data_IF_859681001701
#
_entry.id   IF_859681001701
#
_cell.length_a   1.000
_cell.length_b   1.000
_cell.length_c   1.000
_cell.angle_alpha   90.00
_cell.angle_beta   90.00
_cell.angle_gamma   90.00
#
_symmetry.space_group_name_H-M   'P 1'
#
loop_
_entity.id
_entity.type
_entity.pdbx_description
1 polymer ?
#
# COMPACT_ATOMS: atom_id res chain seq x y z
N UNK A 1 -5.51 -3.28 -29.15
CA UNK A 1 -5.36 -2.44 -30.51
C UNK A 1 -4.08 -3.27 -31.28
N UNK A 2 -3.27 -3.98 -30.12
CA UNK A 2 -2.50 -5.00 -30.79
C UNK A 2 -2.78 -6.35 -31.38
N UNK A 3 -3.44 -7.25 -30.44
CA UNK A 3 -4.25 -8.04 -31.25
C UNK A 3 -4.75 -7.81 -32.22
N UNK A 4 -5.16 -6.89 -32.74
CA UNK A 4 -6.39 -6.69 -33.59
C UNK A 4 -5.10 -6.40 -34.64
N UNK A 5 -4.04 -5.57 -34.58
CA UNK A 5 -3.07 -5.27 -36.11
C UNK A 5 -2.14 -6.70 -36.35
N UNK A 6 -2.08 -7.63 -35.01
CA UNK A 6 -1.45 -8.79 -35.68
C UNK A 6 -2.64 -10.20 -35.58
N UNK A 7 -3.75 -9.78 -36.00
CA UNK A 7 -4.59 -10.77 -36.29
C UNK A 7 -4.61 -12.23 -35.42
N UNK A 8 -3.82 -12.17 -34.17
CA UNK A 8 -3.51 -13.23 -32.83
C UNK A 8 -3.13 -12.79 -31.80
N UNK A 9 -4.48 -12.69 -31.14
CA UNK A 9 -4.44 -12.34 -29.44
C UNK A 9 -3.28 -12.57 -28.93
N UNK A 10 -2.70 -14.16 -28.35
CA UNK A 10 -0.98 -14.14 -28.27
C UNK A 10 0.12 -13.24 -28.83
N UNK A 11 0.46 -13.20 -30.15
CA UNK A 11 1.06 -12.33 -30.40
C UNK A 11 0.62 -11.23 -30.05
N UNK A 12 -0.40 -10.81 -30.16
CA UNK A 12 -0.54 -8.99 -29.57
C UNK A 12 -0.13 -8.88 -27.96
N UNK A 13 -0.34 -9.74 -27.20
CA UNK A 13 0.31 -10.04 -25.74
C UNK A 13 1.97 -9.83 -25.94
N UNK A 14 2.64 -10.76 -26.37
CA UNK A 14 4.19 -11.05 -26.93
C UNK A 14 4.85 -9.39 -27.54
N UNK A 15 4.09 -8.89 -28.14
CA UNK A 15 4.53 -8.23 -28.91
C UNK A 15 4.68 -6.75 -27.64
N UNK A 16 3.84 -6.52 -27.49
CA UNK A 16 3.17 -5.52 -25.88
C UNK A 16 4.46 -6.28 -24.73
N UNK A 17 4.73 -7.37 -24.17
CA UNK A 17 5.54 -7.24 -23.43
C UNK A 17 7.12 -6.94 -23.96
N UNK A 18 7.48 -7.36 -25.04
CA UNK A 18 8.23 -7.19 -26.13
C UNK A 18 8.96 -5.57 -25.72
N UNK A 19 7.78 -4.54 -26.35
CA UNK A 19 8.09 -3.18 -26.29
C UNK A 19 8.36 -2.58 -24.63
N UNK A 20 7.64 -3.03 -24.29
CA UNK A 20 7.38 -2.22 -22.69
C UNK A 20 8.56 -2.95 -21.65
N UNK A 21 9.29 -4.61 -22.13
CA UNK A 21 10.14 -4.50 -21.54
C UNK A 21 11.93 -4.25 -22.12
N UNK A 22 11.89 -3.78 -23.70
CA UNK A 22 13.15 -3.17 -23.87
C UNK A 22 13.09 -1.60 -23.50
N UNK A 23 12.13 -1.00 -23.29
CA UNK A 23 12.16 0.23 -23.08
C UNK A 23 12.47 0.33 -21.49
N UNK A 24 11.86 -0.97 -20.67
CA UNK A 24 12.48 -0.85 -19.23
C UNK A 24 14.20 -1.12 -18.94
N UNK A 25 14.10 -2.15 -20.13
CA UNK A 25 15.77 -2.54 -20.03
C UNK A 25 16.52 -1.10 -20.55
N UNK A 26 16.15 -0.42 -21.64
CA UNK A 26 16.62 1.03 -21.75
C UNK A 26 17.04 1.99 -20.59
N UNK A 27 15.56 2.08 -19.79
CA UNK A 27 15.57 2.73 -18.34
C UNK A 27 16.62 2.88 -17.57
N UNK A 28 16.52 1.13 -17.03
CA UNK A 28 17.47 0.55 -16.10
C UNK A 28 18.63 0.66 -16.74
N UNK A 29 19.32 0.58 -18.04
CA UNK A 29 20.46 0.90 -18.36
C UNK A 29 20.83 2.70 -17.89
N UNK A 30 20.05 2.95 -18.54
CA UNK A 30 20.33 4.80 -18.88
C UNK A 30 20.80 5.54 -17.05
N UNK A 31 19.77 4.78 -15.91
CA UNK A 31 19.72 4.94 -14.60
C UNK A 31 21.25 4.15 -14.17
N UNK A 32 21.79 3.11 -14.46
CA UNK A 32 22.75 2.49 -13.71
C UNK A 32 24.12 3.53 -14.62
N UNK A 33 24.07 4.15 -15.81
CA UNK A 33 24.95 4.67 -16.30
C UNK A 33 24.92 6.17 -16.04
N UNK A 34 23.73 6.93 -15.18
CA UNK A 34 23.67 7.92 -14.50
C UNK A 34 24.34 8.09 -13.34
N UNK A 35 24.01 6.85 -12.44
CA UNK A 35 24.14 7.01 -10.67
C UNK A 35 25.44 6.34 -10.62
N UNK A 36 26.29 5.99 -11.41
CA UNK A 36 27.62 4.78 -11.44
C UNK A 36 28.67 6.31 -11.18
N UNK A 37 29.35 6.34 -9.61
CA UNK A 37 30.17 6.65 -9.37
C UNK A 37 29.69 7.72 -8.34
N UNK A 38 28.51 8.06 -7.88
CA UNK A 38 27.87 8.94 -6.94
C UNK A 38 27.67 8.38 -5.81
N UNK A 39 27.96 7.27 -5.21
CA UNK A 39 27.97 6.50 -4.19
C UNK A 39 28.09 6.81 -2.71
N UNK A 40 27.28 7.86 -2.15
CA UNK A 40 27.98 8.55 -1.15
C UNK A 40 28.15 7.98 0.19
N UNK A 41 28.47 6.67 0.45
CA UNK A 41 28.92 5.97 1.34
C UNK A 41 29.31 4.68 0.89
N UNK A 42 30.29 4.12 1.42
CA UNK A 42 30.65 2.56 1.04
C UNK A 42 29.96 1.76 1.73
N UNK A 43 29.39 0.40 1.19
CA UNK A 43 28.68 -0.49 1.74
C UNK A 43 29.44 -1.11 2.84
N UNK A 44 29.43 -0.96 4.40
CA UNK A 44 29.94 -0.84 5.42
C UNK A 44 28.42 -1.83 6.09
N UNK A 45 28.37 -3.04 5.55
CA UNK A 45 28.41 -4.39 6.62
C UNK A 45 27.81 -5.39 6.11
N UNK A 46 28.65 -6.59 5.78
CA UNK A 46 28.03 -8.12 5.44
C UNK A 46 26.58 -7.93 6.10
N UNK A 47 25.64 -8.60 5.18
CA UNK A 47 24.49 -9.08 5.61
C UNK A 47 24.43 -10.46 6.54
N UNK A 48 23.58 -10.16 7.58
CA UNK A 48 23.35 -11.67 8.02
C UNK A 48 22.25 -11.49 8.15
N UNK A 49 21.21 -12.83 8.17
CA UNK A 49 19.95 -13.13 8.51
C UNK A 49 19.44 -13.06 9.89
N UNK A 50 20.24 -12.79 10.83
CA UNK A 50 20.38 -12.31 12.54
C UNK A 50 19.92 -11.04 12.56
N UNK A 51 20.08 -9.86 11.87
CA UNK A 51 20.19 -8.75 11.46
C UNK A 51 18.87 -8.18 11.15
N UNK A 52 18.26 -9.00 10.34
CA UNK A 52 16.46 -9.19 10.31
C UNK A 52 15.77 -9.14 11.72
N UNK A 53 16.18 -10.42 12.36
CA UNK A 53 15.52 -10.56 13.56
C UNK A 53 15.61 -9.51 14.63
N UNK A 54 16.75 -9.16 14.98
CA UNK A 54 17.42 -8.21 15.89
C UNK A 54 16.93 -6.68 15.51
N UNK A 55 16.29 -6.39 14.23
CA UNK A 55 16.01 -5.04 13.63
C UNK A 55 14.55 -5.45 13.92
N UNK A 56 14.07 -6.82 13.90
CA UNK A 56 12.20 -6.73 14.49
C UNK A 56 12.43 -6.84 15.56
N UNK A 57 13.07 -7.00 16.64
CA UNK A 57 13.33 -7.21 17.72
C UNK A 57 13.46 -5.53 18.59
N UNK A 58 14.51 -5.13 18.29
CA UNK A 58 14.83 -3.87 19.08
C UNK A 58 13.84 -2.51 18.81
N UNK A 59 14.06 -2.78 17.41
CA UNK A 59 13.23 -1.29 17.42
C UNK A 59 11.38 -1.34 17.08
N UNK A 60 11.42 -1.07 18.23
CA UNK A 60 10.13 -0.63 18.89
C UNK A 60 9.07 0.21 17.52
N UNK A 61 9.50 1.08 17.00
CA UNK A 61 8.73 1.62 15.96
C UNK A 61 8.36 1.22 15.01
N UNK A 62 9.71 0.01 14.20
CA UNK A 62 9.10 -0.95 13.08
C UNK A 62 8.10 -1.77 13.45
N UNK A 63 8.26 -2.19 14.34
CA UNK A 63 7.59 -3.30 14.71
C UNK A 63 5.68 -2.69 14.41
N UNK A 64 5.25 -1.55 14.96
CA UNK A 64 4.16 -1.12 14.83
C UNK A 64 3.78 -0.50 13.56
N UNK A 65 4.79 0.34 12.70
CA UNK A 65 4.47 0.43 11.41
C UNK A 65 4.67 -0.72 10.68
N UNK A 66 5.26 -1.89 10.53
CA UNK A 66 5.11 -3.13 10.19
C UNK A 66 3.71 -3.87 10.58
N UNK A 67 2.86 -3.38 11.38
CA UNK A 67 2.06 -4.09 11.71
C UNK A 67 0.60 -2.94 10.83
N UNK A 68 0.93 -1.40 10.90
CA UNK A 68 0.11 -0.88 10.06
C UNK A 68 0.05 -1.30 9.17
N UNK A 69 1.47 -1.59 8.10
CA UNK A 69 1.93 -1.76 6.86
C UNK A 69 1.20 -3.03 6.36
N UNK A 70 1.36 -3.99 7.02
CA UNK A 70 0.82 -5.52 6.81
C UNK A 70 -0.71 -5.56 7.10
N UNK A 71 -1.31 -4.72 7.90
CA UNK A 71 -3.01 -4.78 7.93
C UNK A 71 -3.32 -4.36 6.97
N UNK A 72 -2.88 -3.28 6.57
CA UNK A 72 -3.49 -1.95 5.55
C UNK A 72 -3.25 -2.43 4.16
N UNK A 73 -1.84 -3.27 3.60
CA UNK A 73 -1.62 -3.97 1.97
C UNK A 73 -3.02 -5.43 2.26
N UNK A 74 -3.50 -6.01 3.42
CA UNK A 74 -3.77 -6.60 3.65
C UNK A 74 -5.50 -5.99 3.25
N UNK A 75 -5.56 -5.19 3.48
CA UNK A 75 -7.27 -4.51 3.28
C UNK A 75 -6.96 -4.50 1.80
N UNK A 76 -6.50 -3.96 1.25
CA UNK A 76 -6.19 -2.98 0.30
C UNK A 76 -6.18 -4.27 -1.23
N UNK A 77 -5.23 -5.03 -0.90
CA UNK A 77 -5.64 -6.07 -2.08
C UNK A 77 -7.01 -6.91 -2.05
N UNK A 78 -7.81 -6.92 -0.82
CA UNK A 78 -9.20 -7.59 -1.09
C UNK A 78 -9.95 -6.57 -1.69
N UNK A 79 -9.92 -5.36 -1.69
CA UNK A 79 -10.50 -4.04 -2.68
C UNK A 79 -9.74 -4.54 -3.88
N UNK A 80 -8.70 -4.07 -4.14
CA UNK A 80 -8.14 -4.52 -5.98
C UNK A 80 -8.30 -6.01 -6.35
N UNK A 81 -8.12 -7.08 -5.87
CA UNK A 81 -8.57 -8.31 -6.29
C UNK A 81 -10.03 -8.57 -6.26
N UNK A 82 -10.56 -8.53 -5.42
CA UNK A 82 -12.31 -8.32 -5.37
C UNK A 82 -13.02 -7.32 -6.82
N UNK A 83 -12.15 -5.92 -6.78
CA UNK A 83 -12.78 -5.18 -7.99
C UNK A 83 -13.46 -5.76 -9.05
N UNK A 84 -11.94 -6.67 -9.93
CA UNK A 84 -12.67 -7.17 -11.25
C UNK A 84 -14.12 -8.12 -10.83
N UNK A 85 -13.79 -8.95 -10.03
CA UNK A 85 -15.28 -9.76 -10.00
C UNK A 85 -16.65 -8.74 -9.37
N UNK A 86 -16.21 -8.00 -8.53
CA UNK A 86 -17.24 -6.85 -8.63
C UNK A 86 -18.15 -6.20 -9.71
N UNK A 87 -17.20 -5.51 -10.94
CA UNK A 87 -17.09 -4.38 -11.72
C UNK A 87 -17.79 -5.72 -12.85
N UNK A 88 -17.15 -6.73 -12.93
CA UNK A 88 -17.92 -7.72 -13.95
C UNK A 88 -19.82 -8.57 -13.75
N UNK A 89 -19.64 -8.82 -12.09
CA UNK A 89 -20.63 -9.90 -11.91
C UNK A 89 -21.92 -8.99 -11.15
N UNK A 90 -21.34 -7.58 -10.37
CA UNK A 90 -22.37 -6.88 -9.37
C UNK A 90 -22.58 -5.72 -10.54
N UNK A 91 -21.66 -4.95 -11.05
CA UNK A 91 -22.31 -3.93 -11.39
C UNK A 91 -22.38 -4.32 -13.52
N UNK A 92 -22.13 -5.53 -13.92
CA UNK A 92 -22.44 -5.32 -15.14
C UNK A 92 -21.48 -4.74 -15.89
N UNK A 93 -20.77 -4.48 -15.64
CA UNK A 93 -19.54 -3.53 -17.05
C UNK A 93 -18.62 -4.52 -17.76
N UNK A 94 -18.50 -3.63 -18.99
CA UNK A 94 -18.30 -4.39 -19.79
C UNK A 94 -16.42 -4.40 -19.84
N UNK A 95 -15.51 -4.31 -20.73
CA UNK A 95 -14.00 -4.39 -20.36
C UNK A 95 -13.75 -3.23 -20.58
N UNK A 96 -14.25 -2.34 -21.44
CA UNK A 96 -14.25 -0.65 -22.21
C UNK A 96 -14.70 0.33 -20.41
N UNK A 97 -15.60 -0.10 -19.77
CA UNK A 97 -16.17 0.65 -18.47
C UNK A 97 -14.86 -0.18 -17.42
N UNK A 98 -15.20 -1.38 -17.26
CA UNK A 98 -13.71 -1.70 -16.74
C UNK A 98 -12.46 -1.26 -16.39
N UNK A 99 -11.62 -0.88 -17.78
CA UNK A 99 -10.71 0.45 -18.07
C UNK A 99 -10.91 1.43 -17.46
N UNK A 100 -11.81 1.93 -17.71
CA UNK A 100 -12.14 3.31 -17.65
C UNK A 100 -12.72 3.70 -15.54
N UNK A 101 -13.31 2.91 -15.38
CA UNK A 101 -13.11 2.35 -13.65
C UNK A 101 -11.72 2.09 -13.22
N UNK A 102 -10.84 1.79 -13.52
CA UNK A 102 -9.71 1.50 -13.44
C UNK A 102 -8.66 3.01 -13.31
N UNK A 103 -8.73 3.66 -14.71
CA UNK A 103 -8.49 4.93 -15.42
C UNK A 103 -8.68 5.69 -13.67
N UNK A 104 -10.09 5.99 -13.82
CA UNK A 104 -10.83 7.09 -12.72
C UNK A 104 -10.43 6.80 -11.27
N UNK A 105 -10.51 5.65 -11.37
CA UNK A 105 -9.47 5.23 -10.13
C UNK A 105 -8.00 6.14 -9.72
N UNK A 106 -7.30 5.60 -10.83
CA UNK A 106 -5.99 6.24 -10.63
C UNK A 106 -6.06 7.71 -10.48
N UNK A 107 -6.33 7.96 -11.16
CA UNK A 107 -6.75 10.04 -11.98
C UNK A 107 -7.03 10.37 -10.33
N UNK A 108 -8.21 9.81 -9.84
CA UNK A 108 -8.45 10.25 -8.35
C UNK A 108 -7.33 10.06 -7.62
N UNK A 109 -6.41 8.50 -7.34
CA UNK A 109 -6.09 8.43 -6.37
C UNK A 109 -4.77 9.82 -6.17
N UNK A 110 -4.47 10.42 -8.04
CA UNK A 110 -3.18 11.37 -8.18
C UNK A 110 -3.73 12.80 -7.39
N UNK A 111 -5.18 12.99 -7.60
CA UNK A 111 -5.62 14.30 -6.85
C UNK A 111 -5.62 13.85 -5.18
N UNK A 112 -5.76 13.10 -4.54
CA UNK A 112 -5.61 12.89 -3.31
C UNK A 112 -4.10 13.15 -2.81
N UNK A 113 -3.35 12.21 -3.67
CA UNK A 113 -2.02 12.59 -3.09
C UNK A 113 -1.23 13.91 -2.17
N UNK A 114 -1.71 14.90 -3.04
CA UNK A 114 -1.17 16.51 -2.63
C UNK A 114 -2.36 16.88 -1.18
N UNK A 115 -3.45 16.34 -1.08
CA UNK A 115 -4.04 16.38 0.41
C UNK A 115 -3.59 15.39 1.16
N UNK A 116 -3.44 14.57 1.03
CA UNK A 116 -2.91 13.01 2.13
C UNK A 116 -1.56 14.02 2.52
N UNK A 117 -0.46 14.39 1.47
CA UNK A 117 1.01 14.83 1.93
C UNK A 117 0.95 15.61 2.50
N UNK A 118 -0.23 17.19 2.51
CA UNK A 118 -0.42 18.55 3.30
C UNK A 118 -1.28 17.65 4.53
N UNK A 119 -1.96 16.78 4.93
CA UNK A 119 -2.35 16.68 6.21
C UNK A 119 -1.43 15.49 6.98
N UNK A 120 -0.20 15.03 6.60
CA UNK A 120 1.06 13.80 6.47
C UNK A 120 1.67 15.23 7.29
N UNK A 121 1.93 16.49 6.58
CA UNK A 121 3.21 17.38 6.59
C UNK A 121 2.38 18.10 8.02
N UNK A 122 1.20 18.79 8.17
CA UNK A 122 0.57 19.49 9.01
C UNK A 122 0.20 18.61 9.88
N UNK A 123 -0.01 17.39 10.19
CA UNK A 123 -0.84 16.81 11.59
C UNK A 123 0.22 15.44 11.66
N UNK A 124 0.98 15.15 11.16
CA UNK A 124 1.88 13.91 11.13
C UNK A 124 1.39 12.83 10.38
N UNK A 125 2.84 11.55 10.37
CA UNK A 125 2.15 10.76 9.24
C UNK A 125 0.66 10.10 10.31
N UNK A 126 1.14 9.48 11.42
CA UNK A 126 0.19 8.99 11.85
C UNK A 126 -1.09 9.52 11.83
N UNK A 127 -1.49 11.05 12.35
CA UNK A 127 -2.61 11.18 12.45
C UNK A 127 -3.17 10.99 11.05
N UNK A 128 -2.50 11.42 9.75
CA UNK A 128 -3.24 10.78 8.48
C UNK A 128 -3.28 9.57 8.16
N UNK A 129 -3.06 8.80 8.58
CA UNK A 129 -2.94 7.41 8.66
C UNK A 129 -4.49 7.17 9.48
N UNK A 130 -4.34 7.23 10.16
CA UNK A 130 -5.87 7.09 11.07
C UNK A 130 -6.87 8.01 10.59
N UNK A 131 -6.94 9.38 10.24
CA UNK A 131 -7.63 9.38 9.87
C UNK A 131 -8.47 9.31 8.34
N UNK A 132 -7.73 8.66 7.24
CA UNK A 132 -8.08 8.89 6.39
C UNK A 132 -8.24 7.49 6.03
N UNK A 133 -7.90 6.42 7.19
CA UNK A 133 -7.91 4.86 7.41
C UNK A 133 -9.47 4.97 7.84
N UNK A 134 -9.89 5.89 8.58
CA UNK A 134 -10.84 5.81 9.46
C UNK A 134 -12.26 6.18 8.35
N UNK A 135 -12.12 6.97 7.23
CA UNK A 135 -12.66 8.04 6.43
C UNK A 135 -13.00 6.73 5.13
N UNK A 136 -11.85 5.80 4.93
CA UNK A 136 -12.04 4.55 4.04
C UNK A 136 -12.74 3.60 4.86
N UNK A 137 -12.50 3.10 5.87
CA UNK A 137 -13.62 2.30 6.87
C UNK A 137 -14.90 2.60 6.63
N UNK A 138 -15.09 3.49 6.90
CA UNK A 138 -16.74 4.27 6.92
C UNK A 138 -17.54 4.22 5.95
N UNK A 139 -16.51 4.67 5.06
CA UNK A 139 -16.89 4.76 3.18
C UNK A 139 -17.54 3.22 3.20
N UNK A 140 -16.34 2.60 3.43
CA UNK A 140 -16.86 0.97 2.67
C UNK A 140 -18.02 0.48 3.94
N UNK A 141 -18.19 0.74 5.07
CA UNK A 141 -19.23 0.01 5.11
C UNK A 141 -20.87 0.75 4.76
N UNK A 142 -20.67 2.01 4.71
CA UNK A 142 -21.50 2.87 4.32
C UNK A 142 -22.12 1.69 2.27
N UNK A 143 -20.79 1.55 1.33
CA UNK A 143 -21.09 0.71 0.33
C UNK A 143 -21.20 -0.17 0.14
N UNK A 144 -21.24 -1.51 1.22
CA UNK A 144 -21.73 -2.37 1.28
C UNK A 144 -23.56 -2.70 1.29
N UNK A 145 -23.85 -1.13 2.06
CA UNK A 145 -25.36 -1.37 2.13
C UNK A 145 -26.29 -0.70 0.67
N UNK A 146 -25.29 0.10 0.28
CA UNK A 146 -25.89 0.89 -0.75
C UNK A 146 -25.48 0.52 -1.99
N UNK A 147 -24.67 -0.23 -2.77
CA UNK A 147 -24.30 -0.68 -3.79
C UNK A 147 -24.86 -1.80 -4.33
N UNK A 148 -25.76 -2.21 -4.63
CA UNK A 148 -26.57 -3.33 -4.73
C UNK A 148 -26.61 -3.49 -6.38
N UNK A 149 -26.69 -3.10 -7.40
CA UNK A 149 -26.38 -3.35 -8.62
C UNK A 149 -26.06 -2.17 -9.18
N UNK A 150 -26.18 -2.46 -10.64
CA UNK A 150 -26.05 -1.43 -11.92
C UNK A 150 -26.83 0.04 -11.59
N UNK A 151 -27.94 -0.31 -11.02
CA UNK A 151 -29.07 0.95 -10.72
C UNK A 151 -28.47 2.23 -10.06
N UNK A 152 -27.22 1.54 -9.64
CA UNK A 152 -26.75 2.49 -7.96
C UNK A 152 -25.27 2.90 -8.83
N UNK A 153 -24.79 3.30 -10.35
CA UNK A 153 -23.96 3.55 -10.84
C UNK A 153 -23.30 4.82 -10.49
N UNK A 154 -24.22 5.99 -10.48
CA UNK A 154 -23.53 7.02 -9.84
C UNK A 154 -23.45 7.30 -8.01
N UNK A 155 -23.45 6.41 -7.19
CA UNK A 155 -22.63 5.83 -5.77
C UNK A 155 -21.82 5.06 -5.71
N UNK A 156 -21.83 4.25 -6.92
CA UNK A 156 -20.46 3.28 -7.30
C UNK A 156 -19.49 4.83 -7.53
N UNK A 157 -19.56 5.57 -8.97
CA UNK A 157 -18.51 6.47 -9.19
C UNK A 157 -18.36 7.29 -8.01
N UNK A 158 -19.01 7.94 -6.97
CA UNK A 158 -18.49 8.92 -5.59
C UNK A 158 -17.88 7.45 -5.20
N UNK A 159 -18.22 6.15 -4.76
CA UNK A 159 -17.64 5.59 -4.06
C UNK A 159 -16.29 5.07 -4.63
N UNK A 160 -16.16 5.11 -5.91
CA UNK A 160 -14.88 4.61 -6.11
C UNK A 160 -13.65 5.78 -6.30
N UNK A 161 -14.29 7.10 -6.39
CA UNK A 161 -13.11 8.31 -6.22
C UNK A 161 -13.39 8.82 -4.97
N UNK A 162 -13.90 8.17 -3.80
CA UNK A 162 -14.03 8.93 -2.51
C UNK A 162 -12.96 7.61 -1.77
N UNK A 163 -13.58 6.42 -1.80
CA UNK A 163 -13.02 5.33 -1.25
C UNK A 163 -12.01 4.61 -1.81
N UNK A 164 -12.39 4.34 -2.76
CA UNK A 164 -11.43 3.21 -3.65
C UNK A 164 -10.04 4.26 -3.70
N UNK A 165 -10.34 5.58 -4.29
CA UNK A 165 -8.62 6.39 -4.71
C UNK A 165 -8.36 6.91 -2.94
N UNK A 166 -8.60 6.84 -2.23
CA UNK A 166 -8.01 7.57 -1.14
C UNK A 166 -7.94 6.28 -0.52
N UNK A 167 -8.17 4.84 -0.64
CA UNK A 167 -7.35 3.84 0.64
C UNK A 167 -6.49 3.46 -0.18
N UNK A 168 -6.22 3.18 -1.80
CA UNK A 168 -5.02 3.21 -2.39
C UNK A 168 -3.85 3.93 -2.25
N UNK A 169 -4.23 5.24 -2.76
CA UNK A 169 -3.08 6.18 -2.37
C UNK A 169 -2.74 6.22 -0.73
N UNK A 170 -3.35 6.42 0.14
CA UNK A 170 -3.29 6.50 1.96
C UNK A 170 -1.91 5.15 1.80
N UNK A 171 -2.40 4.33 1.33
CA UNK A 171 -1.97 3.18 2.26
C UNK A 171 -0.41 2.55 1.80
N UNK A 172 -0.01 3.13 0.39
CA UNK A 172 1.34 3.38 -0.70
C UNK A 172 1.91 4.34 0.01
N UNK A 173 0.95 5.62 -0.24
CA UNK A 173 2.10 6.89 -0.13
C UNK A 173 2.21 6.50 1.92
N UNK A 174 1.58 6.54 2.70
CA UNK A 174 1.99 7.33 3.82
C UNK A 174 2.45 5.69 4.58
N UNK A 175 2.47 4.21 4.10
CA UNK A 175 3.39 3.08 4.37
C UNK A 175 4.60 3.30 3.94
N UNK A 176 4.98 3.81 2.61
CA UNK A 176 6.37 3.82 2.33
C UNK A 176 7.25 5.12 2.83
N UNK A 177 6.37 6.18 3.54
CA UNK A 177 6.72 7.24 4.06
C UNK A 177 7.12 7.45 5.42
N UNK A 178 6.56 5.98 6.22
CA UNK A 178 7.14 5.71 7.10
C UNK A 178 8.25 5.02 7.67
N UNK A 179 9.00 4.65 6.50
CA UNK A 179 10.08 3.53 6.69
C UNK A 179 11.41 4.74 6.37
N UNK A 180 11.86 5.74 6.26
CA UNK A 180 12.44 6.25 6.66
C UNK A 180 12.47 7.18 7.75
N UNK A 181 11.36 7.40 8.82
CA UNK A 181 11.54 7.59 9.62
C UNK A 181 11.80 6.48 10.82
N UNK A 182 11.49 5.07 10.38
CA UNK A 182 12.13 3.92 11.34
C UNK A 182 13.61 4.02 10.77
N UNK A 183 14.58 4.07 9.88
CA UNK A 183 15.60 3.79 9.61
C UNK A 183 16.37 4.88 10.17
N UNK A 184 16.03 6.22 10.54
CA UNK A 184 16.57 7.12 11.27
C UNK A 184 16.62 7.04 13.01
N UNK A 185 15.75 6.19 13.07
CA UNK A 185 15.47 5.53 14.53
C UNK A 185 16.65 4.88 15.03
N UNK A 186 16.69 3.86 13.56
CA UNK A 186 17.68 2.77 13.76
C UNK A 186 19.76 2.84 13.45
N UNK A 187 19.70 4.06 12.43
CA UNK A 187 20.75 5.07 12.76
C UNK A 187 20.86 5.33 13.97
N UNK A 188 20.04 6.30 14.40
CA UNK A 188 20.39 6.80 15.75
C UNK A 188 20.75 6.00 17.16
N UNK A 189 20.14 4.33 16.93
CA UNK A 189 20.62 3.13 17.89
C UNK A 189 22.28 2.70 17.57
N UNK A 190 21.82 1.99 16.14
CA UNK A 190 22.53 1.31 15.87
C UNK A 190 24.54 2.06 15.52
N UNK A 191 23.98 3.41 14.53
CA UNK A 191 25.24 3.82 14.22
C UNK A 191 25.14 3.59 12.84
N UNK A 192 24.47 2.21 12.26
CA UNK A 192 24.56 1.89 11.01
C UNK A 192 23.43 2.48 9.96
N UNK A 193 23.66 2.84 8.91
CA UNK A 193 22.51 2.69 7.82
C UNK A 193 22.43 0.95 7.22
N UNK A 194 21.14 0.41 7.71
CA UNK A 194 20.09 -0.28 7.36
C UNK A 194 19.02 0.00 6.90
N UNK A 195 18.84 1.07 5.40
CA UNK A 195 17.88 1.12 5.07
C UNK A 195 17.23 0.14 4.38
N UNK A 196 18.80 -0.29 3.14
CA UNK A 196 18.04 -1.48 2.31
C UNK A 196 17.37 -2.99 3.23
N UNK A 197 17.77 -2.96 4.07
CA UNK A 197 17.51 -3.90 5.24
C UNK A 197 15.89 -3.64 5.63
N UNK A 198 15.08 -2.79 6.25
CA UNK A 198 14.18 -2.35 6.16
C UNK A 198 12.93 -2.43 5.06
N UNK A 199 13.68 -1.57 3.93
CA UNK A 199 13.26 -1.87 2.68
C UNK A 199 12.64 -2.81 2.30
N UNK A 200 13.74 -4.02 2.22
CA UNK A 200 13.81 -5.49 1.81
C UNK A 200 12.59 -5.88 2.93
N UNK A 201 12.91 -6.62 3.98
CA UNK A 201 11.71 -6.90 5.06
C UNK A 201 10.12 -6.37 4.79
N UNK A 202 10.51 -5.40 4.38
CA UNK A 202 8.45 -4.71 4.34
C UNK A 202 8.07 -5.02 3.16
N UNK A 203 8.86 -5.35 2.04
CA UNK A 203 8.76 -5.63 0.61
C UNK A 203 8.44 -6.91 0.50
N UNK A 204 9.23 -7.93 1.29
CA UNK A 204 8.94 -9.16 1.62
C UNK A 204 8.17 -9.75 2.00
N UNK A 205 7.63 -9.38 3.08
CA UNK A 205 6.53 -9.30 4.05
C UNK A 205 4.86 -8.89 3.87
N UNK A 206 5.15 -8.18 2.56
CA UNK A 206 4.10 -7.35 2.23
C UNK A 206 4.22 -8.65 0.89
N UNK A 207 4.89 -8.95 0.03
CA UNK A 207 4.21 -10.18 -0.63
C UNK A 207 3.85 -11.79 -0.35
N UNK A 208 4.08 -11.85 0.76
CA UNK A 208 3.64 -12.84 1.57
C UNK A 208 1.91 -12.30 1.85
N UNK A 209 1.95 -11.43 2.66
CA UNK A 209 0.75 -10.67 2.81
C UNK A 209 -0.37 -11.05 1.79
N UNK A 210 0.06 -10.26 0.67
CA UNK A 210 -0.48 -10.53 -0.20
C UNK A 210 -0.62 -12.01 -1.22
N UNK A 211 0.19 -12.61 -1.00
CA UNK A 211 -0.09 -14.25 -1.29
C UNK A 211 -0.98 -14.95 -1.07
N UNK A 212 -1.14 -14.48 0.75
CA UNK A 212 -1.94 -15.06 1.67
C UNK A 212 -3.16 -14.52 1.29
N UNK A 213 -3.45 -13.60 1.46
CA UNK A 213 -4.83 -12.39 0.70
C UNK A 213 -5.75 -13.19 -0.18
N UNK A 214 -4.68 -12.96 -1.63
CA UNK A 214 -5.59 -13.84 -2.89
C UNK A 214 -5.85 -14.69 -2.41
N UNK A 215 -4.98 -15.96 -2.14
CA UNK A 215 -5.29 -17.14 -1.46
C UNK A 215 -7.03 -17.29 -0.56
N UNK A 216 -6.96 -16.46 0.33
CA UNK A 216 -8.37 -16.33 1.02
C UNK A 216 -9.24 -15.87 0.26
N UNK A 217 -9.37 -14.86 -0.52
CA UNK A 217 -10.31 -14.39 -1.43
C UNK A 217 -10.27 -15.67 -2.49
N UNK A 218 -9.65 -16.28 -3.02
CA UNK A 218 -10.15 -17.18 -3.55
C UNK A 218 -11.04 -18.88 -3.14
N UNK A 219 -10.43 -19.05 -1.89
CA UNK A 219 -11.15 -19.68 -1.06
C UNK A 219 -12.88 -19.10 -0.99
N UNK A 220 -12.96 -18.16 -0.37
CA UNK A 220 -13.89 -17.07 0.17
C UNK A 220 -14.82 -17.53 -1.31
N UNK A 221 -14.03 -17.21 -2.23
CA UNK A 221 -15.24 -16.82 -3.53
C UNK A 221 -15.43 -18.24 -4.33
N UNK A 222 -14.69 -19.31 -3.54
CA UNK A 222 -14.97 -21.24 -4.24
C UNK A 222 -16.38 -21.69 -3.27
N UNK A 223 -15.99 -21.02 -2.00
CA UNK A 223 -17.53 -21.04 -1.07
C UNK A 223 -18.83 -20.40 -0.90
N UNK A 224 -18.80 -19.45 -1.54
CA UNK A 224 -19.79 -18.82 -1.98
C UNK A 224 -20.15 -19.24 -3.42
N UNK A 225 -19.59 -19.90 -4.06
CA UNK A 225 -19.92 -20.48 -5.28
C UNK A 225 -19.98 -19.80 -6.68
N UNK A 226 -18.94 -18.99 -6.69
CA UNK A 226 -18.91 -18.14 -7.69
C UNK A 226 -18.35 -18.99 -8.91
N UNK A 227 -19.10 -18.91 -10.10
CA UNK A 227 -18.51 -19.54 -11.46
C UNK A 227 -17.81 -18.76 -12.43
N UNK A 228 -17.10 -19.07 -12.76
CA UNK A 228 -16.46 -17.88 -14.27
C UNK A 228 -17.70 -17.70 -15.36
N UNK A 229 -18.40 -16.70 -15.79
CA UNK A 229 -18.80 -16.54 -17.13
C UNK A 229 -20.16 -17.07 -17.17
N UNK A 230 -20.86 -17.23 -16.42
CA UNK A 230 -22.31 -17.50 -16.22
C UNK A 230 -22.62 -16.28 -15.10
N UNK A 231 -24.27 -16.31 -15.15
CA UNK A 231 -24.93 -15.61 -13.73
C UNK A 231 -24.23 -15.82 -12.62
N UNK A 232 -24.19 -15.04 -12.01
CA UNK A 232 -24.19 -15.53 -10.53
C UNK A 232 -25.61 -15.85 -9.67
N UNK A 233 -25.29 -16.54 -8.94
CA UNK A 233 -26.36 -16.48 -7.44
C UNK A 233 -26.43 -15.44 -7.05
N UNK A 234 -27.80 -15.15 -5.98
CA UNK A 234 -27.65 -13.95 -5.28
C UNK A 234 -26.43 -14.21 -3.82
N UNK A 235 -26.41 -15.50 -3.65
CA UNK A 235 -25.33 -15.90 -2.72
C UNK A 235 -23.75 -15.13 -2.87
N UNK A 236 -23.49 -15.46 -4.34
CA UNK A 236 -22.76 -15.24 -5.04
C UNK A 236 -22.40 -13.57 -5.12
N UNK A 237 -23.08 -13.32 -5.24
CA UNK A 237 -23.08 -12.04 -5.19
C UNK A 237 -22.40 -10.98 -4.22
N UNK A 238 -23.57 -11.46 -3.08
CA UNK A 238 -23.66 -10.70 -1.89
C UNK A 238 -21.97 -10.75 -1.19
N UNK A 239 -21.60 -12.43 -1.30
CA UNK A 239 -19.91 -12.66 -0.90
C UNK A 239 -19.18 -11.58 -1.97
N UNK A 240 -19.09 -11.32 -3.32
CA UNK A 240 -18.61 -10.23 -3.94
C UNK A 240 -18.45 -9.28 -3.15
N UNK A 241 -19.64 -8.56 -2.80
CA UNK A 241 -20.34 -7.39 -1.78
C UNK A 241 -19.02 -7.57 -0.64
N UNK A 242 -19.13 -8.50 0.22
CA UNK A 242 -18.61 -8.68 1.43
C UNK A 242 -17.25 -8.42 1.20
N UNK A 243 -16.53 -9.22 0.67
CA UNK A 243 -15.53 -9.08 0.16
C UNK A 243 -14.78 -7.67 -0.31
N UNK A 244 -15.17 -7.23 -0.90
CA UNK A 244 -15.27 -5.68 -1.80
C UNK A 244 -15.12 -4.36 -0.71
N UNK A 245 -15.77 -4.99 0.37
CA UNK A 245 -16.57 -3.46 0.76
C UNK A 245 -16.14 -3.60 3.03
N UNK A 246 -17.34 -5.49 2.82
CA UNK A 246 -16.95 -5.78 4.79
C UNK A 246 -15.72 -6.43 4.99
N UNK A 247 -14.79 -7.12 4.22
CA UNK A 247 -13.44 -7.93 4.30
C UNK A 247 -12.42 -6.52 4.52
N UNK A 248 -12.50 -5.88 3.74
CA UNK A 248 -10.68 -4.54 4.54
C UNK A 248 -11.40 -4.15 5.24
N UNK A 249 -12.58 -3.58 6.09
CA UNK A 249 -12.62 -3.00 7.20
C UNK A 249 -12.36 -4.16 8.65
N UNK A 250 -12.05 -4.69 8.47
CA UNK A 250 -11.88 -6.59 9.27
C UNK A 250 -10.15 -5.99 9.28
N UNK A 251 -9.42 -5.63 8.44
CA UNK A 251 -7.89 -5.49 8.21
C UNK A 251 -8.13 -3.88 8.83
N UNK A 252 -8.56 -3.18 8.27
CA UNK A 252 -8.31 -1.89 8.85
C UNK A 252 -8.48 -1.59 10.16
N UNK A 253 -9.11 -2.16 10.91
CA UNK A 253 -9.66 -2.14 12.87
C UNK A 253 -8.32 -2.49 13.19
N UNK A 254 -7.66 -3.71 12.93
CA UNK A 254 -6.51 -3.83 13.94
C UNK A 254 -5.22 -2.48 13.30
N UNK A 255 -5.10 -2.32 12.29
CA UNK A 255 -4.53 -1.32 11.19
C UNK A 255 -4.51 0.11 11.87
N UNK A 256 -5.86 0.60 12.27
CA UNK A 256 -6.18 1.71 12.70
C UNK A 256 -5.65 1.78 14.38
N UNK A 257 -5.39 0.51 15.48
CA UNK A 257 -5.95 0.54 16.74
C UNK A 257 -3.78 0.28 16.88
N UNK A 258 -3.22 -0.28 15.93
CA UNK A 258 -1.83 -0.14 15.71
C UNK A 258 -0.90 0.98 15.35
N UNK A 259 -1.57 1.74 14.50
CA UNK A 259 -1.85 2.63 14.26
C UNK A 259 -2.14 4.20 15.80
N UNK A 260 -2.99 3.82 16.47
CA UNK A 260 -3.35 4.44 17.59
C UNK A 260 -2.26 4.81 18.55
N UNK A 261 -1.42 2.99 18.73
CA UNK A 261 -0.37 3.22 19.41
C UNK A 261 1.20 3.47 19.02
N UNK A 262 1.47 3.89 17.71
CA UNK A 262 2.56 4.01 17.19
C UNK A 262 3.08 5.36 17.98
N UNK A 263 4.48 5.08 18.53
CA UNK A 263 5.21 5.78 19.46
C UNK A 263 5.47 7.29 18.53
N UNK A 264 5.76 7.46 17.13
CA UNK A 264 6.12 7.90 16.17
C UNK A 264 4.82 9.10 16.27
N UNK A 265 5.25 10.05 16.81
CA UNK A 265 4.37 11.55 16.92
C UNK A 265 5.04 12.27 15.83
N UNK A 266 4.45 13.47 15.76
CA UNK A 266 5.16 14.33 14.62
C UNK A 266 6.39 15.26 15.01
N UNK A 267 6.06 16.10 16.87
CA UNK A 267 6.89 16.24 17.67
C UNK A 267 8.63 15.37 17.27
N UNK A 268 8.00 14.05 18.12
CA UNK A 268 9.27 13.04 18.61
C UNK A 268 9.97 13.07 16.84
N UNK A 269 9.29 13.03 15.75
CA UNK A 269 9.79 12.79 14.61
C UNK A 269 11.08 14.13 14.45
N UNK A 270 10.33 15.15 14.83
CA UNK A 270 11.15 16.45 15.02
C UNK A 270 11.90 17.00 15.25
N UNK A 271 11.77 16.40 16.69
CA UNK A 271 13.34 15.80 17.84
C UNK A 271 14.30 15.25 17.31
N UNK A 272 13.85 14.14 16.34
CA UNK A 272 14.77 12.77 15.74
C UNK A 272 15.30 14.11 14.63
N UNK A 273 14.37 14.34 13.84
CA UNK A 273 15.71 15.47 12.61
C UNK A 273 16.57 16.63 13.49
N UNK A 274 16.46 17.27 14.80
CA UNK A 274 16.96 17.59 15.22
C UNK A 274 18.13 17.42 15.93
N UNK A 275 18.10 15.77 16.26
CA UNK A 275 19.22 14.76 17.04
C UNK A 275 19.89 14.78 16.29
N UNK A 276 19.92 14.04 14.95
CA UNK A 276 20.62 13.67 13.95
C UNK A 276 21.02 14.58 13.49
N UNK A 277 20.90 16.07 13.08
CA UNK A 277 21.61 17.33 13.01
C UNK A 277 22.88 17.27 13.90
N UNK A 278 22.44 17.28 15.13
CA UNK A 278 23.36 17.52 16.07
C UNK A 278 24.65 16.46 16.36
N UNK A 279 23.82 15.46 15.85
CA UNK A 279 24.83 14.99 15.96
C UNK A 279 25.91 14.24 14.44
N UNK A 280 25.75 14.86 13.54
CA UNK A 280 26.11 15.48 12.35
C UNK A 280 27.43 16.51 12.55
N UNK A 281 26.61 17.39 13.42
CA UNK A 281 27.67 18.52 13.72
C UNK A 281 28.53 17.98 14.88
N UNK A 282 28.95 17.05 15.36
CA UNK A 282 29.13 16.66 16.42
C UNK A 282 28.84 17.28 18.05
N UNK A 283 27.79 17.96 18.07
CA UNK A 283 27.44 18.30 19.32
C UNK A 283 26.31 17.55 20.29
N UNK A 284 26.75 18.13 21.74
CA UNK A 284 25.62 16.95 22.46
C UNK A 284 24.54 16.91 21.73
N UNK A 285 23.59 16.13 22.50
CA UNK A 285 22.13 15.82 21.97
C UNK A 285 21.45 15.36 23.06
N UNK A 286 20.84 15.76 23.47
CA UNK A 286 19.29 14.04 24.67
C UNK A 286 18.78 13.76 24.20
N UNK A 287 18.75 12.51 24.20
CA UNK A 287 18.03 11.18 23.57
C UNK A 287 16.44 10.84 24.59
N UNK A 288 16.46 11.71 25.77
CA UNK A 288 15.34 11.46 26.49
C UNK A 288 13.84 11.51 25.88
N UNK A 289 13.36 12.58 25.18
CA UNK A 289 12.38 13.31 24.81
C UNK A 289 11.89 11.82 23.71
N UNK A 290 12.88 10.87 23.21
CA UNK A 290 12.45 9.77 21.77
C UNK A 290 13.21 8.24 22.16
N UNK A 291 13.33 8.38 23.61
CA UNK A 291 13.77 7.31 24.51
C UNK A 291 12.71 5.81 24.38
N UNK A 292 10.91 6.21 23.71
CA UNK A 292 10.00 5.58 23.56
C UNK A 292 10.29 4.97 22.12
N UNK A 293 11.06 5.69 21.57
CA UNK A 293 11.32 5.26 19.97
C UNK A 293 11.82 3.77 20.11
N UNK A 294 12.71 3.31 20.93
CA UNK A 294 13.52 2.37 21.10
C UNK A 294 13.08 1.07 21.07
#
# INVERSE_FOLDING_TARGET
>A
MFGKALGNMSAGWSAMAAMFGAMSVLLILLTWRTTRGYELFPESTGFRFRDIYDVIRQNRTFRYTLGVWVFSIVALNFVVSTAIYFFTYVMGFGESMMGMAFGVLIAASLIYLPIIDYVARKKGKRIAFIVFATFWGVLSLVFVLTIAGPQDSTIFWIGLVTGGAVSACMVYMLGWAMIPDITEVDELMSGQRREGLYFGVMAFIQKIASAVTLQLIGLILAWVGYQPDIAQTSEAIWGIRILMYAAPVVFLIPAIIIAYYLPMTREKHQALCDILKLKKENKEYDITPIKDLF
#
